data_IF_692717967366
#
_entry.id   IF_692717967366
#
_cell.length_a   1.000
_cell.length_b   1.000
_cell.length_c   1.000
_cell.angle_alpha   90.00
_cell.angle_beta   90.00
_cell.angle_gamma   90.00
#
_symmetry.space_group_name_H-M   'P 1'
#
loop_
_entity.id
_entity.type
_entity.pdbx_description
1 polymer ?
#
# COMPACT_ATOMS: atom_id res chain seq x y z
N UNK A 1 50.72 32.47 -25.63
CA UNK A 1 51.43 32.23 -26.97
C UNK A 1 51.06 31.10 -27.63
N UNK A 2 50.48 31.53 -28.84
CA UNK A 2 49.75 30.53 -29.96
C UNK A 2 48.45 29.40 -29.72
N UNK A 3 47.06 29.64 -29.66
CA UNK A 3 46.63 30.20 -30.93
C UNK A 3 46.54 29.20 -32.46
N UNK A 4 46.07 28.42 -32.94
CA UNK A 4 45.61 28.08 -34.42
C UNK A 4 44.66 26.87 -34.10
N UNK A 5 43.15 26.80 -34.07
CA UNK A 5 42.26 27.19 -34.74
C UNK A 5 42.17 26.11 -35.86
N UNK A 6 40.96 26.10 -36.61
CA UNK A 6 40.06 25.56 -37.57
C UNK A 6 40.01 24.45 -37.66
N UNK A 7 38.55 23.27 -38.00
CA UNK A 7 37.51 23.55 -38.44
C UNK A 7 36.68 22.43 -38.50
N UNK A 8 35.26 22.65 -37.85
CA UNK A 8 34.29 21.10 -38.35
C UNK A 8 34.26 20.86 -40.07
N UNK A 9 34.46 19.40 -40.17
CA UNK A 9 34.19 18.86 -41.26
C UNK A 9 33.29 18.93 -42.29
N UNK A 10 33.37 19.97 -43.06
CA UNK A 10 31.77 19.82 -44.17
C UNK A 10 31.76 18.87 -44.94
N UNK A 11 30.28 18.94 -44.70
CA UNK A 11 30.02 17.19 -44.89
C UNK A 11 28.75 18.07 -46.04
N UNK A 12 29.54 17.98 -47.08
CA UNK A 12 28.26 18.54 -47.99
C UNK A 12 26.75 18.81 -48.24
N UNK A 13 26.88 20.05 -48.56
CA UNK A 13 24.88 20.61 -48.99
C UNK A 13 24.92 19.87 -50.27
N UNK A 14 23.92 18.95 -50.48
CA UNK A 14 22.96 18.46 -51.50
C UNK A 14 22.12 19.35 -51.71
N UNK A 15 22.80 20.25 -53.35
CA UNK A 15 21.63 21.07 -54.08
C UNK A 15 19.82 20.50 -54.05
N UNK A 16 19.21 21.11 -53.59
CA UNK A 16 17.59 20.30 -53.90
C UNK A 16 17.39 20.61 -55.32
N UNK A 17 17.46 19.86 -56.52
CA UNK A 17 17.02 19.74 -57.92
C UNK A 17 15.41 19.74 -57.60
N UNK A 18 14.59 20.22 -57.42
CA UNK A 18 13.15 20.45 -57.53
C UNK A 18 12.69 19.49 -58.52
N UNK A 19 12.49 18.02 -58.34
CA UNK A 19 11.24 17.55 -59.20
C UNK A 19 10.75 16.45 -58.38
N UNK A 20 9.66 16.05 -58.70
CA UNK A 20 8.60 15.12 -57.19
C UNK A 20 8.96 13.59 -57.73
N UNK A 21 9.21 13.53 -56.11
CA UNK A 21 9.24 12.19 -55.99
C UNK A 21 9.20 11.95 -54.53
N UNK A 22 8.06 11.64 -53.41
CA UNK A 22 7.68 12.30 -52.05
C UNK A 22 8.78 10.49 -51.25
N UNK A 23 9.35 10.94 -50.80
CA UNK A 23 10.64 10.52 -50.18
C UNK A 23 10.01 9.67 -49.27
N UNK A 24 10.19 8.30 -49.64
CA UNK A 24 9.41 6.93 -48.49
C UNK A 24 10.72 6.90 -47.38
N UNK A 25 12.29 7.85 -47.12
CA UNK A 25 12.65 8.03 -45.97
C UNK A 25 12.26 8.51 -44.85
N UNK A 26 11.13 9.69 -44.78
CA UNK A 26 10.34 10.62 -43.88
C UNK A 26 9.58 9.42 -43.06
N UNK A 27 8.89 8.41 -43.88
CA UNK A 27 7.71 8.36 -43.30
C UNK A 27 8.67 6.58 -42.46
N UNK A 28 9.36 6.10 -43.23
CA UNK A 28 10.26 4.99 -42.38
C UNK A 28 10.77 5.41 -40.88
N UNK A 29 11.52 6.60 -40.95
CA UNK A 29 12.13 7.22 -40.00
C UNK A 29 11.07 7.96 -38.78
N UNK A 30 10.14 7.94 -39.47
CA UNK A 30 9.03 8.52 -38.18
C UNK A 30 8.41 7.49 -37.49
N UNK A 31 8.23 6.24 -38.44
CA UNK A 31 8.26 5.06 -38.10
C UNK A 31 8.45 4.50 -36.56
N UNK A 32 9.61 4.40 -37.14
CA UNK A 32 11.03 3.87 -36.08
C UNK A 32 11.19 4.69 -35.09
N UNK A 33 10.68 6.19 -35.27
CA UNK A 33 10.98 7.02 -34.13
C UNK A 33 10.46 6.89 -33.20
N UNK A 34 8.26 6.36 -33.70
CA UNK A 34 7.53 5.87 -32.65
C UNK A 34 7.68 4.71 -31.81
N UNK A 35 8.35 4.02 -33.17
CA UNK A 35 8.54 2.29 -32.21
C UNK A 35 9.54 2.26 -31.30
N UNK A 36 10.57 3.66 -31.63
CA UNK A 36 11.46 3.53 -30.60
C UNK A 36 11.26 3.95 -29.13
N UNK A 37 10.13 4.94 -29.01
CA UNK A 37 9.55 5.86 -28.52
C UNK A 37 8.68 4.52 -27.49
N UNK A 38 7.95 3.84 -28.35
CA UNK A 38 6.75 3.13 -27.62
C UNK A 38 8.01 2.01 -26.91
N UNK A 39 9.19 1.10 -27.88
CA UNK A 39 9.72 0.46 -26.77
C UNK A 39 10.27 0.62 -25.70
N UNK A 40 11.18 1.99 -25.71
CA UNK A 40 11.06 2.79 -24.13
C UNK A 40 10.46 3.18 -23.74
N UNK A 41 8.85 3.20 -24.02
CA UNK A 41 7.75 3.19 -22.34
C UNK A 41 7.91 2.00 -22.21
N UNK A 42 7.63 0.82 -23.25
CA UNK A 42 8.01 -0.54 -22.52
C UNK A 42 8.75 -1.04 -21.46
N UNK A 43 10.18 -0.73 -22.04
CA UNK A 43 11.03 -1.02 -21.22
C UNK A 43 10.89 -0.14 -19.66
N UNK A 44 10.46 1.33 -19.80
CA UNK A 44 10.59 1.70 -18.38
C UNK A 44 9.65 1.19 -18.02
N UNK A 45 8.39 0.86 -18.25
CA UNK A 45 7.38 0.42 -17.68
C UNK A 45 7.62 -1.30 -17.07
N UNK A 46 8.24 -1.71 -17.68
CA UNK A 46 8.91 -3.02 -17.60
C UNK A 46 9.79 -2.90 -16.08
N UNK A 47 10.82 -1.96 -16.22
CA UNK A 47 11.75 -1.77 -15.19
C UNK A 47 11.14 -0.93 -13.76
N UNK A 48 9.62 -0.63 -14.07
CA UNK A 48 9.16 0.20 -12.90
C UNK A 48 8.40 -0.83 -12.45
N UNK A 49 7.65 -2.66 -13.38
CA UNK A 49 7.06 -3.41 -12.90
C UNK A 49 8.38 -4.11 -11.96
N UNK A 50 9.22 -4.21 -12.80
CA UNK A 50 10.44 -5.21 -11.62
C UNK A 50 10.24 -4.30 -10.58
N UNK A 51 10.64 -3.38 -10.25
CA UNK A 51 10.67 -2.66 -9.07
C UNK A 51 10.00 -2.64 -8.13
N UNK A 52 8.81 -2.76 -8.25
CA UNK A 52 7.40 -2.58 -8.02
C UNK A 52 6.97 -4.18 -7.28
N UNK A 53 7.59 -5.37 -8.05
CA UNK A 53 7.32 -6.42 -7.80
C UNK A 53 7.33 -6.87 -5.84
N UNK A 54 6.57 -6.63 -4.81
CA UNK A 54 6.33 -6.61 -3.56
C UNK A 54 6.33 -8.21 -3.62
N UNK A 55 7.64 -9.09 -3.06
CA UNK A 55 7.36 -10.19 -2.49
C UNK A 55 6.39 -10.92 -2.22
N UNK A 56 5.48 -10.55 -1.59
CA UNK A 56 4.17 -10.87 -1.35
C UNK A 56 3.28 -9.39 -1.87
N UNK A 57 2.22 -9.96 -2.45
CA UNK A 57 0.87 -9.42 -2.93
C UNK A 57 0.63 -8.35 -1.43
N UNK A 58 0.09 -7.01 -1.87
CA UNK A 58 -0.31 -6.46 -0.70
C UNK A 58 -1.61 -6.90 -0.23
N UNK A 59 -1.39 -7.03 1.07
CA UNK A 59 -3.14 -7.54 1.70
C UNK A 59 -3.88 -6.59 1.54
N UNK A 60 -4.04 -5.40 1.06
CA UNK A 60 -5.08 -4.14 0.59
C UNK A 60 -4.56 -3.76 -1.09
N UNK A 61 -5.75 -3.34 -1.34
CA UNK A 61 -5.59 -3.01 -3.00
C UNK A 61 -4.84 -1.96 -3.10
N UNK A 62 -4.01 -1.60 -4.26
CA UNK A 62 -3.23 -0.54 -4.76
C UNK A 62 -3.57 0.65 -4.34
N UNK A 63 -4.89 1.07 -4.55
CA UNK A 63 -5.74 2.14 -4.93
C UNK A 63 -6.01 2.89 -3.66
N UNK A 64 -6.05 1.88 -2.79
CA UNK A 64 -6.17 1.95 -1.38
C UNK A 64 -4.90 3.09 -0.77
N UNK A 65 -3.82 2.05 -1.01
CA UNK A 65 -2.03 2.35 -0.70
C UNK A 65 -1.78 3.63 -0.98
N UNK A 66 -2.51 4.51 -2.32
CA UNK A 66 -1.89 4.99 -3.11
C UNK A 66 -2.49 6.53 -2.36
N UNK A 67 -4.00 5.69 -2.11
CA UNK A 67 -4.65 7.14 -1.41
C UNK A 67 -4.42 7.26 0.28
N UNK A 68 -3.87 6.37 0.83
CA UNK A 68 -3.44 6.31 2.58
C UNK A 68 -2.12 7.85 2.26
N UNK A 69 -0.93 7.25 1.09
CA UNK A 69 -0.15 7.81 0.93
C UNK A 69 -0.27 9.17 0.17
N UNK A 70 -1.24 9.67 -0.71
CA UNK A 70 -1.52 10.80 -1.08
C UNK A 70 -2.45 11.41 0.21
N UNK A 71 -3.12 11.10 0.67
CA UNK A 71 -3.62 11.80 1.97
C UNK A 71 -2.67 12.41 3.16
N UNK A 72 -1.71 12.19 2.84
CA UNK A 72 -0.33 12.31 4.06
C UNK A 72 -0.88 11.42 5.02
N UNK A 73 -1.67 10.76 5.00
CA UNK A 73 -2.08 10.06 6.72
C UNK A 73 -0.76 9.09 6.69
N UNK A 74 -0.19 8.34 6.00
CA UNK A 74 1.67 7.69 6.14
C UNK A 74 2.26 7.39 5.48
N UNK A 75 3.45 7.19 5.80
CA UNK A 75 4.66 7.07 4.32
C UNK A 75 5.32 5.70 5.03
N UNK A 76 5.71 5.46 3.95
CA UNK A 76 6.97 4.35 3.66
C UNK A 76 7.11 3.43 4.95
N UNK A 77 7.74 3.50 5.64
CA UNK A 77 7.65 2.89 7.22
C UNK A 77 6.49 2.63 8.01
N UNK A 78 5.71 3.54 8.35
CA UNK A 78 4.37 3.72 8.92
C UNK A 78 3.71 3.32 8.50
N UNK A 79 3.45 2.69 6.39
CA UNK A 79 2.54 2.08 5.79
C UNK A 79 2.54 0.48 5.86
N UNK A 80 4.22 0.42 6.03
CA UNK A 80 4.79 -0.58 6.29
C UNK A 80 4.41 -1.30 8.16
N UNK A 81 4.70 -0.71 9.05
CA UNK A 81 4.10 -0.62 10.35
C UNK A 81 2.25 -1.32 10.15
N UNK A 82 1.38 -0.20 9.68
CA UNK A 82 -0.22 -0.78 9.43
C UNK A 82 -0.46 -1.78 9.17
N UNK A 83 -0.05 -2.33 7.92
CA UNK A 83 -0.06 -2.74 7.36
C UNK A 83 0.20 -4.55 7.47
N UNK A 84 1.43 -4.32 8.63
CA UNK A 84 1.87 -6.11 9.34
C UNK A 84 0.96 -5.45 10.62
N UNK A 85 0.30 -4.89 11.26
CA UNK A 85 -0.84 -4.59 12.51
C UNK A 85 -1.84 -5.47 11.84
N UNK A 86 -2.52 -4.82 10.59
CA UNK A 86 -3.86 -5.07 10.11
C UNK A 86 -3.56 -7.04 9.89
N UNK A 87 -2.55 -7.62 9.34
CA UNK A 87 -2.60 -8.65 9.57
C UNK A 87 -2.22 -9.18 11.01
N UNK A 88 -2.37 -8.62 12.24
CA UNK A 88 -2.44 -9.60 13.20
C UNK A 88 -3.89 -9.55 13.54
N UNK A 89 -4.29 -11.17 13.97
CA UNK A 89 -5.42 -11.47 14.33
C UNK A 89 -5.81 -10.28 15.75
N UNK A 90 -6.74 -10.00 15.46
CA UNK A 90 -7.48 -8.76 16.67
C UNK A 90 -7.72 -9.54 18.16
N UNK A 91 -6.96 -9.23 18.89
CA UNK A 91 -6.88 -9.54 20.93
C UNK A 91 -8.66 -9.36 20.77
N UNK A 92 -9.19 -10.00 21.17
CA UNK A 92 -10.79 -10.25 21.71
C UNK A 92 -10.73 -9.34 22.98
N UNK A 93 -11.61 -8.33 22.66
CA UNK A 93 -12.46 -7.65 23.33
C UNK A 93 -13.49 -7.38 24.11
N UNK A 94 -13.88 -7.44 25.55
CA UNK A 94 -15.03 -6.51 25.89
C UNK A 94 -15.36 -6.05 26.35
N UNK A 95 -16.84 -5.41 26.84
CA UNK A 95 -17.28 -4.09 27.31
C UNK A 95 -18.09 -3.99 28.36
N UNK A 96 -18.54 -3.68 29.44
CA UNK A 96 -19.30 -4.07 30.54
C UNK A 96 -20.45 -3.11 30.01
N UNK A 97 -22.18 -3.80 30.11
CA UNK A 97 -22.96 -2.98 29.94
C UNK A 97 -23.12 -2.08 31.00
N UNK A 98 -22.57 -0.73 30.68
CA UNK A 98 -22.83 -0.15 32.56
C UNK A 98 -24.64 0.13 33.04
N UNK A 99 -25.29 0.40 32.09
CA UNK A 99 -27.01 0.36 32.40
C UNK A 99 -27.70 -1.15 33.08
N UNK A 100 -26.74 -2.20 32.89
CA UNK A 100 -27.40 -3.84 33.06
C UNK A 100 -26.38 -4.25 34.06
N UNK A 101 -25.09 -3.61 34.56
CA UNK A 101 -24.28 -4.01 35.57
C UNK A 101 -24.65 -4.20 36.62
N UNK A 102 -25.01 -5.99 37.62
CA UNK A 102 -25.32 -5.53 38.65
C UNK A 102 -23.89 -5.72 39.19
N UNK A 103 -24.20 -5.85 40.81
CA UNK A 103 -23.50 -5.31 42.03
C UNK A 103 -22.40 -6.60 41.69
N UNK A 104 -21.00 -6.23 41.95
CA UNK A 104 -19.71 -7.75 41.81
C UNK A 104 -19.85 -8.20 40.21
N UNK A 105 -20.45 -7.80 39.47
CA UNK A 105 -19.81 -8.12 37.89
C UNK A 105 -18.20 -8.28 38.17
N UNK A 106 -17.27 -7.48 38.26
CA UNK A 106 -16.10 -7.53 38.09
C UNK A 106 -15.16 -8.38 38.86
N UNK A 107 -16.02 -8.54 40.18
CA UNK A 107 -16.19 -10.13 41.20
C UNK A 107 -15.77 -11.57 40.16
N UNK A 108 -17.48 -11.75 39.66
CA UNK A 108 -18.20 -12.63 38.99
C UNK A 108 -16.49 -12.78 37.63
N UNK A 109 -16.48 -11.78 37.30
CA UNK A 109 -15.42 -11.99 35.90
C UNK A 109 -13.94 -12.50 36.00
N UNK A 110 -13.74 -12.07 37.13
CA UNK A 110 -12.31 -12.47 37.97
C UNK A 110 -12.72 -14.21 38.84
N UNK A 111 -13.79 -14.50 38.78
CA UNK A 111 -13.96 -16.03 39.61
C UNK A 111 -14.59 -16.83 37.99
N UNK A 112 -15.13 -16.29 37.36
CA UNK A 112 -14.93 -17.07 35.84
C UNK A 112 -14.04 -17.89 35.14
N UNK A 113 -12.68 -17.53 35.23
CA UNK A 113 -11.63 -17.85 35.21
C UNK A 113 -10.86 -17.26 33.83
N UNK A 114 -12.02 -15.79 33.34
CA UNK A 114 -11.30 -15.22 32.54
C UNK A 114 -10.80 -14.14 32.42
N UNK A 115 -9.84 -15.15 32.21
CA UNK A 115 -8.03 -13.96 31.72
C UNK A 115 -7.89 -12.86 31.11
N UNK A 116 -8.59 -11.22 31.88
CA UNK A 116 -8.71 -10.45 30.84
C UNK A 116 -7.96 -9.08 31.45
N UNK A 117 -7.66 -8.07 30.95
CA UNK A 117 -6.62 -6.88 31.16
C UNK A 117 -7.29 -5.73 30.74
N UNK A 118 -7.42 -4.92 32.12
CA UNK A 118 -7.98 -3.50 31.37
C UNK A 118 -7.56 -3.07 30.47
N UNK A 119 -8.23 -2.03 29.62
CA UNK A 119 -8.14 -1.56 28.22
C UNK A 119 -7.77 0.16 29.31
N UNK A 120 -6.57 0.18 28.93
CA UNK A 120 -6.08 1.66 29.51
C UNK A 120 -6.53 3.06 29.54
N UNK A 121 -7.39 3.03 28.18
CA UNK A 121 -8.36 4.44 27.61
C UNK A 121 -9.78 4.13 28.34
N UNK A 122 -10.35 2.66 28.51
CA UNK A 122 -11.94 1.92 28.49
C UNK A 122 -11.92 1.98 30.13
N UNK A 123 -12.61 2.29 31.40
CA UNK A 123 -12.23 1.78 32.32
C UNK A 123 -13.58 0.48 32.70
N UNK A 124 -14.76 0.45 31.02
CA UNK A 124 -15.27 -1.08 31.42
C UNK A 124 -14.67 -1.58 30.58
N UNK A 125 -13.57 -1.44 29.77
CA UNK A 125 -13.16 -2.39 28.68
C UNK A 125 -12.55 -3.39 29.34
N UNK A 126 -11.94 -4.62 28.34
CA UNK A 126 -11.45 -5.43 29.08
C UNK A 126 -10.84 -6.04 27.97
N UNK A 127 -9.25 -6.99 27.65
CA UNK A 127 -8.74 -7.12 26.22
C UNK A 127 -8.81 -8.72 27.28
N UNK A 128 -9.37 -9.83 26.01
CA UNK A 128 -9.35 -11.33 26.88
C UNK A 128 -8.09 -11.22 26.25
N UNK A 129 -7.62 -12.71 26.99
CA UNK A 129 -6.28 -13.35 26.71
C UNK A 129 -6.53 -14.71 25.90
N UNK A 130 -6.89 -14.89 26.23
CA UNK A 130 -7.80 -16.44 25.51
C UNK A 130 -8.19 -16.18 24.23
N UNK A 131 -7.79 -17.44 23.30
CA UNK A 131 -8.23 -17.20 21.94
C UNK A 131 -9.57 -17.06 21.56
N UNK A 132 -10.33 -16.45 20.44
CA UNK A 132 -11.48 -15.79 20.30
C UNK A 132 -12.51 -17.31 20.45
N UNK A 133 -11.92 -18.62 19.47
CA UNK A 133 -12.57 -19.29 19.59
C UNK A 133 -13.33 -20.14 21.05
N UNK A 134 -11.88 -20.34 21.72
CA UNK A 134 -12.02 -20.75 23.18
C UNK A 134 -12.70 -20.13 24.10
N UNK A 135 -12.84 -19.03 23.59
CA UNK A 135 -12.95 -18.00 24.91
C UNK A 135 -14.40 -18.20 25.36
N UNK A 136 -15.56 -18.69 24.59
CA UNK A 136 -16.89 -18.77 25.03
C UNK A 136 -17.46 -17.65 24.95
N UNK A 137 -16.84 -16.29 24.73
CA UNK A 137 -17.56 -15.05 24.86
C UNK A 137 -18.90 -14.69 24.49
N UNK A 138 -19.76 -15.53 23.37
CA UNK A 138 -20.56 -15.41 22.87
C UNK A 138 -21.93 -16.31 23.75
N UNK A 139 -21.57 -16.79 24.34
CA UNK A 139 -22.35 -18.12 24.62
C UNK A 139 -22.82 -18.14 26.14
N UNK A 140 -21.38 -16.94 26.84
CA UNK A 140 -21.36 -16.88 28.14
C UNK A 140 -23.07 -15.93 28.78
N UNK A 141 -23.54 -16.77 29.87
CA UNK A 141 -24.68 -16.28 30.52
C UNK A 141 -24.31 -14.97 30.50
N UNK A 142 -23.48 -14.10 31.06
CA UNK A 142 -22.85 -12.71 30.91
C UNK A 142 -23.41 -11.95 30.06
N UNK A 143 -23.35 -12.71 28.56
CA UNK A 143 -23.39 -12.03 26.97
C UNK A 143 -24.94 -12.42 27.10
N UNK A 144 -25.35 -13.66 27.00
CA UNK A 144 -26.80 -13.76 26.70
C UNK A 144 -27.77 -12.57 27.65
N UNK A 145 -27.11 -12.15 28.85
CA UNK A 145 -27.93 -11.04 29.80
C UNK A 145 -27.56 -9.64 29.43
N UNK A 146 -26.64 -9.84 28.78
CA UNK A 146 -26.29 -8.12 28.43
C UNK A 146 -25.59 -7.10 28.95
N UNK A 147 -25.08 -7.96 30.20
CA UNK A 147 -24.25 -7.81 31.69
C UNK A 147 -22.63 -7.46 30.87
#
# INVERSE_FOLDING_TARGET
KGSEDLGPAEGQRCRATERGGGCSTSKLAASLMVACQVARGRLQAQHVAQRSSLHRPPHAARRFLSHLCSAGLMGGLELRRFLRACTRPLRPGLRINRRRVRPGLRRRLQESGLAADPVPWCPDGFFVRSDPESSGLGTSRLHLTGE
#
